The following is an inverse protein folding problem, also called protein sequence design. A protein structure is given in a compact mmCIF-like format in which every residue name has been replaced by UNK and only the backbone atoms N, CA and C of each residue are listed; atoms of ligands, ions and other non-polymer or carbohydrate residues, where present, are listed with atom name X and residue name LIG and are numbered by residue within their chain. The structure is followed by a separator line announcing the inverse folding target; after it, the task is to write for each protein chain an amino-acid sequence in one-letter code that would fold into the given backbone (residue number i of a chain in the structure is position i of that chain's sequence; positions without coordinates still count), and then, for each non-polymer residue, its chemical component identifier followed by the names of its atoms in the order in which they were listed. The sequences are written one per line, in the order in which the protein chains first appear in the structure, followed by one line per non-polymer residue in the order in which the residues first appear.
data_IF_813558167415
#
_entry.id   IF_813558167415
#
_cell.length_a   1.000
_cell.length_b   1.000
_cell.length_c   1.000
_cell.angle_alpha   90.00
_cell.angle_beta   90.00
_cell.angle_gamma   90.00
#
_symmetry.space_group_name_H-M   'P 1'
#
loop_
_entity.id
_entity.type
_entity.pdbx_description
1 polymer ?
#
# COMPACT_ATOMS: atom_id res chain seq x y z
N UNK A 1 -8.23 13.75 15.00
CA UNK A 1 -8.05 13.53 13.69
C UNK A 1 -8.64 14.51 12.60
N UNK A 2 -7.57 14.60 11.50
CA UNK A 2 -7.95 15.82 10.42
C UNK A 2 -9.43 15.91 9.76
N UNK A 3 -10.40 15.01 10.41
CA UNK A 3 -11.58 14.71 9.48
C UNK A 3 -12.73 16.08 9.74
N UNK A 4 -12.17 17.09 10.41
CA UNK A 4 -13.14 18.40 10.67
C UNK A 4 -12.98 19.32 9.76
N UNK A 5 -12.04 18.99 8.95
CA UNK A 5 -12.03 20.08 7.62
C UNK A 5 -12.58 19.41 6.05
N UNK A 6 -12.79 18.05 6.29
CA UNK A 6 -13.52 17.53 5.03
C UNK A 6 -14.04 15.76 4.97
N UNK A 7 -15.00 15.76 4.34
CA UNK A 7 -15.70 14.66 4.56
C UNK A 7 -14.59 13.28 3.42
N UNK A 8 -14.21 12.90 4.60
CA UNK A 8 -13.60 11.33 3.97
C UNK A 8 -14.73 10.02 3.76
N UNK A 9 -14.55 9.72 2.32
CA UNK A 9 -15.13 8.79 1.96
C UNK A 9 -14.73 7.63 2.07
N UNK A 10 -15.48 6.98 3.75
CA UNK A 10 -14.59 5.80 4.41
C UNK A 10 -14.86 4.46 3.64
N UNK A 11 -15.30 4.03 2.42
CA UNK A 11 -15.63 2.98 2.14
C UNK A 11 -14.45 2.90 1.04
N UNK A 12 -13.70 3.88 0.43
CA UNK A 12 -12.51 3.73 -0.68
C UNK A 12 -11.36 3.61 -0.08
N UNK A 13 -10.96 4.24 1.25
CA UNK A 13 -10.42 4.05 1.88
C UNK A 13 -10.29 2.48 2.62
N UNK A 14 -11.24 2.01 2.95
CA UNK A 14 -10.91 0.66 3.17
C UNK A 14 -11.45 0.04 2.38
N UNK A 15 -11.74 -0.73 1.12
CA UNK A 15 -11.28 -1.09 0.15
C UNK A 15 -10.22 -0.91 -0.55
N UNK A 16 -9.42 0.36 -0.78
CA UNK A 16 -7.95 0.29 -1.31
C UNK A 16 -6.95 -0.29 -0.21
N UNK A 17 -7.22 -0.34 1.60
CA UNK A 17 -6.11 -0.89 2.14
C UNK A 17 -6.24 -2.72 1.81
N UNK A 18 -7.92 -3.18 2.07
CA UNK A 18 -8.05 -4.56 1.65
C UNK A 18 -7.50 -4.80 0.44
N UNK A 19 -6.79 -3.96 -0.96
CA UNK A 19 -6.63 -4.33 -2.23
C UNK A 19 -5.45 -4.32 -1.90
N UNK A 20 -4.83 -3.13 -1.22
CA UNK A 20 -2.95 -3.56 -0.77
C UNK A 20 -2.82 -4.90 0.03
N UNK A 21 -3.44 -5.04 0.81
CA UNK A 21 -3.20 -6.28 1.89
C UNK A 21 -3.40 -7.41 0.80
N UNK A 22 -4.55 -7.87 -0.13
CA UNK A 22 -4.30 -9.02 -0.86
C UNK A 22 -2.85 -8.78 -1.69
N UNK A 23 -2.22 -8.08 -2.05
CA UNK A 23 -1.19 -8.00 -2.73
C UNK A 23 -1.44 -8.05 -4.41
N UNK A 24 -2.31 -7.45 -4.91
CA UNK A 24 -2.98 -7.34 -6.22
C UNK A 24 -2.50 -6.19 -6.09
N UNK A 25 -2.12 -6.07 -8.09
CA UNK A 25 -1.61 -4.91 -8.40
C UNK A 25 -2.84 -4.34 -9.91
N UNK A 26 -3.77 -5.25 -9.85
CA UNK A 26 -4.65 -5.14 -10.76
C UNK A 26 -6.17 -4.00 -10.58
N UNK A 27 -6.58 -3.44 -10.83
CA UNK A 27 -7.54 -2.40 -9.98
C UNK A 27 -8.97 -3.25 -10.13
N UNK A 28 -9.33 -4.06 -10.49
CA UNK A 28 -10.64 -4.62 -10.64
C UNK A 28 -11.45 -4.90 -9.35
N UNK A 29 -10.29 -5.44 -8.69
CA UNK A 29 -11.40 -5.40 -7.23
C UNK A 29 -11.88 -3.70 -6.73
N UNK A 30 -11.10 -3.03 -6.60
CA UNK A 30 -11.75 -1.67 -6.41
C UNK A 30 -12.98 -1.23 -7.23
N UNK A 31 -12.79 -1.55 -8.80
CA UNK A 31 -13.62 -0.88 -9.67
C UNK A 31 -15.23 -1.78 -9.64
N UNK A 32 -14.69 -3.27 -8.75
CA UNK A 32 -15.87 -4.09 -9.07
C UNK A 32 -16.91 -3.65 -7.22
N UNK A 33 -15.94 -2.68 -6.66
CA UNK A 33 -16.64 -2.20 -5.35
C UNK A 33 -17.56 -0.57 -5.45
N UNK A 34 -16.70 0.03 -6.66
CA UNK A 34 -17.35 0.96 -6.82
C UNK A 34 -16.34 2.18 -6.36
N UNK A 35 -15.35 1.82 -6.44
CA UNK A 35 -13.56 2.18 -5.72
C UNK A 35 -13.07 2.74 -7.02
N UNK A 36 -12.86 4.51 -7.38
CA UNK A 36 -12.65 4.64 -9.03
C UNK A 36 -11.04 5.83 -8.61
N UNK A 37 -10.61 5.93 -7.16
CA UNK A 37 -9.59 6.69 -7.18
C UNK A 37 -7.99 6.55 -7.41
N UNK A 38 -7.63 5.04 -8.31
CA UNK A 38 -6.78 4.38 -8.99
C UNK A 38 -7.01 4.70 -10.70
N UNK A 39 -8.01 4.97 -10.70
CA UNK A 39 -8.52 4.66 -12.25
C UNK A 39 -7.84 5.59 -13.52
N UNK A 40 -7.56 7.08 -12.81
CA UNK A 40 -6.43 7.66 -13.96
C UNK A 40 -5.09 7.16 -14.24
N UNK A 41 -4.51 6.33 -13.30
CA UNK A 41 -3.35 5.89 -13.43
C UNK A 41 -3.64 4.29 -13.83
N UNK A 42 -4.51 3.81 -14.09
CA UNK A 42 -4.84 2.19 -14.64
C UNK A 42 -5.24 2.04 -16.34
N UNK A 43 -5.10 3.42 -16.53
CA UNK A 43 -5.58 3.72 -18.61
C UNK A 43 -4.43 2.46 -18.94
N UNK A 44 -5.19 2.34 -20.07
CA UNK A 44 -4.22 1.65 -21.03
C UNK A 44 -2.88 2.37 -21.36
N UNK A 45 -3.11 3.87 -21.86
CA UNK A 45 -2.12 4.73 -21.92
C UNK A 45 -1.11 4.75 -20.81
N UNK A 46 -1.71 4.82 -19.54
CA UNK A 46 -0.20 4.84 -18.49
C UNK A 46 -0.04 3.92 -18.32
N UNK A 47 -0.51 2.48 -18.35
CA UNK A 47 -0.15 1.00 -18.35
C UNK A 47 1.07 0.99 -19.43
N UNK A 48 0.58 1.01 -20.60
CA UNK A 48 1.87 0.66 -21.69
C UNK A 48 2.93 0.72 -21.26
N UNK A 49 2.97 1.95 -20.85
CA UNK A 49 4.49 2.76 -20.45
C UNK A 49 5.88 1.45 -19.99
N UNK A 50 4.76 0.60 -19.27
CA UNK A 50 5.78 -0.09 -18.53
C UNK A 50 5.54 -1.68 -18.60
N UNK A 51 4.96 -1.86 -20.35
CA UNK A 51 4.61 -2.83 -20.69
C UNK A 51 3.33 -4.00 -19.56
N UNK A 52 2.34 -3.14 -19.47
CA UNK A 52 1.44 -3.56 -18.82
C UNK A 52 0.32 -3.95 -19.14
N UNK A 53 -0.64 -4.58 -19.42
CA UNK A 53 -2.28 -4.57 -19.75
C UNK A 53 -3.16 -3.45 -18.83
N UNK A 54 -4.01 -2.57 -19.66
CA UNK A 54 -4.69 -1.68 -18.84
C UNK A 54 -5.51 -2.25 -17.39
N UNK A 55 -5.21 -1.27 -16.59
CA UNK A 55 -5.78 -1.99 -14.76
C UNK A 55 -4.81 -2.32 -14.05
N UNK A 56 -3.44 -2.46 -14.74
CA UNK A 56 -2.63 -3.37 -14.06
C UNK A 56 -1.38 -2.18 -13.58
N UNK A 57 -1.40 -1.18 -12.46
CA UNK A 57 -0.42 -1.02 -11.88
C UNK A 57 0.84 -1.51 -11.57
N UNK A 58 1.55 -2.77 -11.92
CA UNK A 58 3.00 -3.18 -11.51
C UNK A 58 3.12 -3.30 -10.01
N UNK A 59 4.24 -2.94 -9.70
CA UNK A 59 4.98 -3.21 -8.34
C UNK A 59 4.43 -1.77 -7.47
N UNK A 60 3.08 -1.63 -6.88
CA UNK A 60 3.25 -0.78 -6.21
C UNK A 60 2.85 -1.19 -4.87
N UNK A 61 1.81 -0.32 -3.87
CA UNK A 61 2.02 -0.74 -2.65
C UNK A 61 1.32 -2.54 -2.20
N UNK A 62 0.29 -2.78 -3.15
CA UNK A 62 0.58 -4.01 -2.28
C UNK A 62 1.28 -5.18 -2.98
N UNK A 63 1.74 -5.25 -3.91
CA UNK A 63 2.65 -5.83 -4.30
C UNK A 63 4.18 -5.84 -3.72
N UNK A 64 4.71 -4.49 -3.14
CA UNK A 64 5.95 -4.33 -2.34
C UNK A 64 5.68 -4.73 -1.26
N UNK A 65 4.31 -4.48 -0.43
CA UNK A 65 3.61 -5.16 1.25
C UNK A 65 3.50 -6.49 1.16
N UNK A 66 3.50 -7.41 0.40
CA UNK A 66 3.19 -8.80 0.03
C UNK A 66 4.40 -9.67 -0.66
N UNK A 67 5.07 -9.23 -1.53
CA UNK A 67 5.96 -9.71 -2.23
C UNK A 67 7.36 -9.13 -2.29
N UNK A 68 7.96 -8.62 -2.20
CA UNK A 68 9.09 -7.54 -1.76
C UNK A 68 10.30 -8.36 -2.31
N UNK A 69 10.76 -7.68 -3.63
CA UNK A 69 11.79 -8.07 -4.15
C UNK A 69 11.85 -9.61 -4.71
N UNK A 70 10.43 -9.54 -5.34
CA UNK A 70 10.36 -10.45 -5.89
C UNK A 70 10.88 -10.82 -7.52
N UNK A 71 11.30 -11.94 -8.31
CA UNK A 71 11.80 -12.51 -9.45
C UNK A 71 10.90 -11.65 -10.48
N UNK A 72 11.05 -10.58 -11.47
CA UNK A 72 10.55 -10.42 -12.58
C UNK A 72 10.58 -10.69 -13.21
N UNK A 73 9.57 -11.65 -14.32
CA UNK A 73 9.54 -12.31 -15.67
C UNK A 73 9.48 -11.12 -16.67
N UNK A 74 9.89 -11.78 -18.14
CA UNK A 74 10.49 -11.09 -19.41
C UNK A 74 8.39 -10.41 -19.76
N UNK A 75 7.74 -11.33 -19.11
CA UNK A 75 6.60 -10.70 -19.49
C UNK A 75 5.94 -9.55 -18.61
N UNK A 76 6.47 -8.79 -17.81
CA UNK A 76 6.36 -8.18 -16.42
C UNK A 76 5.68 -8.56 -15.42
N UNK A 77 5.17 -10.36 -15.45
CA UNK A 77 5.11 -10.53 -14.56
C UNK A 77 5.54 -10.84 -13.14
N UNK A 78 5.33 -11.04 -12.47
CA UNK A 78 6.03 -11.54 -10.94
C UNK A 78 6.03 -13.28 -10.36
N UNK A 79 7.35 -13.72 -10.05
CA UNK A 79 7.01 -15.01 -9.03
C UNK A 79 6.59 -14.45 -7.47
N UNK A 80 5.70 -15.56 -6.96
CA UNK A 80 5.85 -15.87 -6.05
C UNK A 80 6.68 -15.84 -4.62
N UNK A 81 8.12 -15.27 -5.06
CA UNK A 81 8.95 -15.77 -4.45
C UNK A 81 10.24 -14.51 -3.34
N UNK A 82 9.03 -13.06 -3.51
CA UNK A 82 9.15 -12.43 -2.64
C UNK A 82 9.13 -12.35 -1.22
N UNK A 83 9.40 -11.66 -0.51
CA UNK A 83 9.06 -11.45 0.83
C UNK A 83 7.73 -10.92 1.15
N UNK A 84 6.72 -11.62 2.05
CA UNK A 84 5.67 -11.02 2.34
C UNK A 84 5.97 -10.56 3.86
N UNK A 85 6.15 -8.73 3.89
CA UNK A 85 6.11 -8.00 4.65
C UNK A 85 4.97 -8.45 5.73
N UNK A 86 3.86 -8.03 5.29
CA UNK A 86 2.92 -8.10 6.56
C UNK A 86 2.90 -9.40 7.22
N UNK A 87 2.97 -10.57 6.53
CA UNK A 87 3.19 -11.57 7.13
C UNK A 87 4.03 -11.27 8.43
N UNK A 88 5.10 -11.08 7.80
CA UNK A 88 6.42 -11.03 8.72
C UNK A 88 6.70 -10.47 9.96
N UNK A 89 5.35 -9.17 9.63
CA UNK A 89 5.05 -8.49 10.55
C UNK A 89 4.40 -8.51 11.52
N UNK A 90 3.48 -8.89 10.99
CA UNK A 90 2.17 -10.10 12.00
C UNK A 90 2.83 -10.93 12.90
N UNK A 91 3.17 -11.37 12.26
CA UNK A 91 4.11 -12.99 13.13
C UNK A 91 5.01 -12.28 14.56
N UNK A 92 6.17 -11.28 14.10
CA UNK A 92 6.72 -10.54 14.64
C UNK A 92 6.50 -10.15 16.17
N UNK A 93 4.89 -8.94 15.49
CA UNK A 93 3.75 -8.51 16.57
C UNK A 93 3.59 -9.75 17.68
N UNK A 94 3.27 -10.91 17.26
CA UNK A 94 2.66 -11.92 18.22
C UNK A 94 3.98 -12.51 18.88
N UNK A 95 4.91 -13.04 18.18
CA UNK A 95 6.03 -13.49 19.12
C UNK A 95 7.32 -12.81 19.71
N UNK A 96 7.60 -11.50 19.04
CA UNK A 96 8.61 -10.46 20.20
C UNK A 96 7.96 -9.26 19.55
N UNK A 97 7.04 -8.95 20.39
CA UNK A 97 6.55 -7.32 20.53
C UNK A 97 7.40 -5.84 20.89
N UNK A 98 8.56 -6.50 21.42
CA UNK A 98 9.41 -5.61 21.24
C UNK A 98 10.81 -5.19 20.58
N UNK A 99 10.26 -5.97 19.48
CA UNK A 99 11.35 -5.82 18.23
C UNK A 99 10.88 -4.68 17.26
N UNK A 100 12.38 -4.10 17.49
CA UNK A 100 12.26 -2.56 17.01
C UNK A 100 11.92 -2.52 14.68
N UNK A 101 11.99 -3.76 14.24
CA UNK A 101 11.89 -4.27 12.88
C UNK A 101 10.90 -4.69 12.80
N UNK A 102 9.62 -3.86 13.16
CA UNK A 102 8.19 -3.72 12.79
C UNK A 102 8.03 -2.84 11.83
N UNK A 103 8.70 -3.54 10.61
CA UNK A 103 9.09 -2.20 9.57
C UNK A 103 8.44 -2.85 8.44
N UNK A 104 7.55 -1.89 7.91
CA UNK A 104 7.03 -2.26 6.29
C UNK A 104 7.42 -1.01 5.32
N UNK A 105 8.27 -1.33 3.68
CA UNK A 105 8.26 -0.56 3.40
C UNK A 105 7.48 -0.95 1.62
N UNK A 106 6.96 0.16 1.50
CA UNK A 106 6.52 0.68 0.11
C UNK A 106 7.38 1.04 -0.76
N UNK A 107 8.56 1.57 -0.48
CA UNK A 107 9.45 1.98 -1.42
C UNK A 107 10.31 1.01 -1.96
N UNK A 108 10.62 0.49 -3.33
CA UNK A 108 12.17 -0.34 -4.02
C UNK A 108 12.43 1.00 -4.72
N UNK A 109 13.79 0.90 -4.47
CA UNK A 109 14.50 2.01 -5.65
C UNK A 109 14.81 1.23 -7.22
N UNK A 110 14.72 -0.20 -7.06
CA UNK A 110 15.14 -1.01 -8.17
C UNK A 110 13.57 -0.87 -9.32
N UNK A 111 12.38 -0.54 -8.74
CA UNK A 111 10.82 -0.59 -9.30
C UNK A 111 9.92 0.65 -9.32
N UNK A 112 10.35 1.78 -8.13
CA UNK A 112 10.00 2.95 -8.22
C UNK A 112 10.17 3.34 -10.02
N UNK A 113 10.88 3.62 -10.78
CA UNK A 113 10.60 3.83 -12.31
C UNK A 113 9.82 3.14 -13.19
N UNK A 114 9.11 2.16 -12.26
CA UNK A 114 8.62 0.82 -13.20
C UNK A 114 6.95 0.93 -12.96
N UNK A 115 6.66 2.31 -12.80
CA UNK A 115 5.25 2.47 -12.10
C UNK A 115 4.54 3.48 -12.40
N UNK A 116 3.59 4.20 -13.03
CA UNK A 116 3.05 5.23 -13.31
C UNK A 116 2.76 6.54 -11.99
N UNK A 117 2.62 5.94 -10.95
CA UNK A 117 2.58 6.84 -9.66
C UNK A 117 3.71 5.59 -8.74
N UNK A 118 4.71 6.45 -8.46
CA UNK A 118 5.42 5.91 -7.29
C UNK A 118 5.15 5.85 -5.92
N UNK A 119 5.50 5.04 -4.83
CA UNK A 119 4.69 4.86 -3.60
C UNK A 119 5.05 6.15 -2.88
N UNK A 120 3.98 7.05 -2.56
CA UNK A 120 4.01 7.93 -1.37
C UNK A 120 4.14 7.97 0.04
N UNK A 121 3.56 6.58 0.57
CA UNK A 121 4.25 5.96 1.98
C UNK A 121 5.01 5.42 1.34
N UNK A 122 6.39 5.92 2.15
CA UNK A 122 7.60 5.31 1.40
C UNK A 122 7.61 3.91 2.90
N UNK A 123 7.37 3.88 4.18
CA UNK A 123 7.63 3.15 4.82
C UNK A 123 6.30 3.18 6.08
N UNK A 124 6.00 2.30 7.21
CA UNK A 124 5.70 2.45 8.04
C UNK A 124 6.42 1.11 9.43
N UNK A 125 6.00 1.81 9.74
CA UNK A 125 6.69 1.02 11.52
C UNK A 125 5.54 0.91 12.88
N UNK A 126 5.39 -0.33 12.95
CA UNK A 126 4.49 -0.28 14.57
C UNK A 126 5.36 -0.64 15.77
N UNK A 127 4.94 -0.27 16.55
CA UNK A 127 5.66 0.09 18.00
C UNK A 127 4.32 -0.82 18.97
N UNK A 128 4.72 -1.60 20.13
CA UNK A 128 4.25 -2.11 20.82
C UNK A 128 4.54 -1.93 22.56
N UNK A 129 3.20 -1.36 23.19
CA UNK A 129 3.76 -0.65 24.40
C UNK A 129 2.81 -0.70 24.81
N UNK A 130 2.21 -1.28 26.52
CA UNK A 130 1.18 -1.33 27.40
C UNK A 130 0.18 -2.42 26.81
N UNK A 131 0.49 -3.20 26.02
CA UNK A 131 -0.55 -4.06 25.31
C UNK A 131 -1.22 -3.15 24.12
N UNK A 132 -0.84 -1.91 23.74
CA UNK A 132 -1.30 -0.98 22.60
C UNK A 132 -0.32 -1.34 21.22
N UNK A 133 -0.95 -1.01 19.97
CA UNK A 133 -0.17 -1.24 19.18
C UNK A 133 -0.36 0.20 18.63
N UNK A 134 0.87 0.78 18.32
CA UNK A 134 1.43 2.39 17.40
C UNK A 134 1.58 1.78 16.24
N UNK A 135 1.39 2.71 15.50
CA UNK A 135 1.82 3.13 13.74
C UNK A 135 2.70 4.49 13.26
N UNK A 136 3.67 4.60 12.81
CA UNK A 136 4.34 5.69 12.49
C UNK A 136 4.44 5.44 10.90
N UNK A 137 3.89 6.28 10.06
CA UNK A 137 4.34 6.25 8.70
C UNK A 137 5.07 7.50 8.48
N UNK A 138 5.50 6.75 7.44
CA UNK A 138 6.86 7.97 6.67
C UNK A 138 6.10 8.21 5.16
N UNK A 139 5.88 9.42 4.82
CA UNK A 139 5.30 10.27 3.54
C UNK A 139 6.09 11.04 3.25
N UNK A 140 6.60 10.32 1.93
CA UNK A 140 8.10 10.94 1.22
C UNK A 140 6.90 12.36 0.28
N UNK A 141 5.44 12.35 0.01
CA UNK A 141 4.83 13.37 -0.63
C UNK A 141 3.64 13.30 -0.05
N UNK A 142 2.95 14.15 0.08
CA UNK A 142 1.53 14.11 0.26
C UNK A 142 1.01 15.48 -0.47
N UNK A 143 -0.89 15.62 -0.71
CA UNK A 143 -0.97 16.59 -0.56
C UNK A 143 -1.57 16.68 0.40
N UNK A 144 -1.92 18.22 1.58
CA UNK A 144 -2.35 18.16 2.81
C UNK A 144 -4.06 18.43 2.64
N UNK A 145 -4.20 19.12 1.69
CA UNK A 145 -6.02 19.45 1.47
C UNK A 145 -6.02 17.97 0.85
N UNK A 146 -6.12 17.71 -0.30
CA UNK A 146 -6.66 16.38 -1.03
C UNK A 146 -6.47 14.81 -0.49
N UNK A 147 -4.93 14.18 -0.47
CA UNK A 147 -4.79 13.03 -0.40
C UNK A 147 -4.38 13.15 1.16
N UNK A 148 -4.24 13.75 2.40
CA UNK A 148 -3.51 13.22 3.43
C UNK A 148 -4.37 12.82 4.34
N UNK A 149 -5.72 13.46 4.63
CA UNK A 149 -7.03 13.02 5.44
C UNK A 149 -7.01 11.49 4.74
N UNK A 150 -7.36 11.49 3.48
CA UNK A 150 -7.52 9.89 2.78
C UNK A 150 -6.17 8.90 3.19
N UNK A 151 -5.09 9.35 2.87
CA UNK A 151 -4.05 8.80 3.03
C UNK A 151 -3.66 7.76 4.65
N UNK A 152 -3.96 9.12 6.14
CA UNK A 152 -3.50 8.67 7.19
C UNK A 152 -4.72 7.73 7.69
N UNK A 153 -5.81 7.87 7.26
CA UNK A 153 -7.47 7.38 7.66
C UNK A 153 -6.97 5.56 6.96
N UNK A 154 -6.45 5.62 5.81
CA UNK A 154 -6.25 4.29 5.46
C UNK A 154 -5.47 3.35 5.97
N UNK A 155 -4.19 4.28 6.57
CA UNK A 155 -3.13 3.58 7.15
C UNK A 155 -3.28 3.63 8.78
N UNK A 156 -4.05 4.44 9.67
CA UNK A 156 -3.99 4.76 11.36
C UNK A 156 -5.72 4.40 11.61
N UNK A 157 -6.39 4.51 10.50
CA UNK A 157 -8.04 4.53 11.03
C UNK A 157 -8.23 2.97 11.10
N UNK A 158 -7.61 2.17 10.54
CA UNK A 158 -7.85 0.44 10.44
C UNK A 158 -6.54 0.04 11.55
N UNK A 159 -6.05 0.62 11.71
CA UNK A 159 -5.17 0.13 12.79
C UNK A 159 -5.02 0.39 14.25
N UNK A 160 -5.86 1.45 14.57
CA UNK A 160 -6.24 1.81 16.07
C UNK A 160 -7.46 0.61 16.57
N UNK A 161 -7.90 0.03 15.83
CA UNK A 161 -9.32 -0.88 15.96
C UNK A 161 -8.76 -2.49 16.23
N UNK A 162 -7.76 -2.62 16.12
CA UNK A 162 -7.09 -4.40 16.21
C UNK A 162 -6.41 -4.01 17.67
#
# INVERSE_FOLDING_TARGET
PLLTTKKVHFKSIAYELLWFLSGSTHVDYLQQNNVRIWNEWATAEQTARFNRPAGDLGPIYGHQWRNYGATKNEDASYNADGVDQIAQVVEQIKNNPNSRRLIVSGWNPGEAEQVALPPCHTLFQFFVADNKLSCQLYQRSADLFLLYPHNNNAQYGVIDRI
#
